data_IF_227111616536
#
_entry.id   IF_227111616536
#
_cell.length_a   1.000
_cell.length_b   1.000
_cell.length_c   1.000
_cell.angle_alpha   90.00
_cell.angle_beta   90.00
_cell.angle_gamma   90.00
#
_symmetry.space_group_name_H-M   'P 1'
#
loop_
_entity.id
_entity.type
_entity.pdbx_description
1 polymer ?
#
# COMPACT_ATOMS: atom_id res chain seq x y z
N UNK A 1 4.95 -6.66 -0.36
CA UNK A 1 3.65 -5.47 0.22
C UNK A 1 4.06 -5.30 1.73
N UNK A 2 4.58 -3.78 1.63
CA UNK A 2 5.01 -3.56 3.52
C UNK A 2 3.72 -3.83 4.51
N UNK A 3 2.26 -3.88 3.88
CA UNK A 3 1.43 -4.00 4.73
C UNK A 3 0.67 -4.89 5.06
N UNK A 4 1.33 -6.29 4.57
CA UNK A 4 0.96 -7.44 4.39
C UNK A 4 2.11 -8.44 4.68
N UNK A 5 3.14 -8.32 4.27
CA UNK A 5 4.32 -9.17 4.01
C UNK A 5 4.47 -9.83 2.54
N UNK A 6 3.51 -9.76 2.04
CA UNK A 6 3.56 -10.54 0.95
C UNK A 6 4.47 -9.96 -0.68
N UNK A 7 5.17 -10.99 -0.92
CA UNK A 7 6.01 -10.33 -1.87
C UNK A 7 6.21 -11.82 -3.33
N UNK A 8 5.57 -12.30 -3.42
CA UNK A 8 5.10 -13.48 -4.25
C UNK A 8 4.59 -12.33 -5.72
N UNK A 9 3.48 -11.76 -5.71
CA UNK A 9 2.97 -11.20 -6.91
C UNK A 9 3.80 -10.09 -7.32
N UNK A 10 4.18 -9.13 -6.21
CA UNK A 10 5.25 -8.23 -6.77
C UNK A 10 6.59 -8.50 -7.40
N UNK A 11 6.80 -9.31 -6.61
CA UNK A 11 8.04 -10.37 -7.70
C UNK A 11 7.59 -10.88 -8.94
N UNK A 12 6.78 -11.67 -9.42
CA UNK A 12 6.39 -11.49 -10.66
C UNK A 12 5.94 -10.79 -11.40
N UNK A 13 5.56 -9.56 -10.88
CA UNK A 13 5.14 -8.02 -11.43
C UNK A 13 6.31 -7.82 -11.91
N UNK A 14 7.79 -7.85 -10.61
CA UNK A 14 9.06 -7.01 -11.98
C UNK A 14 9.66 -8.17 -12.81
N UNK A 15 9.65 -8.99 -12.46
CA UNK A 15 10.16 -10.42 -13.73
C UNK A 15 9.45 -9.65 -15.13
N UNK A 16 8.14 -9.41 -14.96
CA UNK A 16 7.48 -9.71 -16.33
C UNK A 16 7.68 -8.44 -16.91
N UNK A 17 8.07 -7.20 -16.20
CA UNK A 17 8.35 -5.27 -16.45
C UNK A 17 10.00 -5.65 -16.86
N UNK A 18 10.93 -6.59 -16.03
CA UNK A 18 11.95 -6.43 -16.48
C UNK A 18 12.63 -7.27 -17.93
N UNK A 19 12.44 -8.18 -17.34
CA UNK A 19 12.67 -9.68 -18.33
C UNK A 19 12.84 -9.41 -19.89
N UNK A 20 11.62 -8.63 -20.62
CA UNK A 20 11.55 -8.44 -22.03
C UNK A 20 12.94 -7.49 -22.21
N UNK A 21 13.11 -6.33 -21.81
CA UNK A 21 13.69 -5.40 -21.95
C UNK A 21 15.09 -5.54 -21.69
N UNK A 22 15.67 -6.59 -20.85
CA UNK A 22 16.98 -7.35 -20.51
C UNK A 22 17.25 -8.49 -21.43
N UNK A 23 16.48 -8.99 -22.05
CA UNK A 23 16.94 -10.27 -23.14
C UNK A 23 16.79 -9.39 -24.33
N UNK A 24 16.06 -8.41 -24.58
CA UNK A 24 16.27 -7.89 -26.03
C UNK A 24 17.69 -7.07 -25.76
N UNK A 25 17.89 -6.37 -24.52
CA UNK A 25 19.22 -5.58 -24.36
C UNK A 25 20.85 -6.54 -24.20
N UNK A 26 20.79 -8.06 -24.25
CA UNK A 26 21.69 -8.78 -24.19
C UNK A 26 21.95 -9.40 -25.31
N UNK A 27 20.94 -9.57 -25.97
CA UNK A 27 20.82 -10.04 -27.27
C UNK A 27 21.37 -9.20 -28.46
N UNK A 28 21.06 -7.90 -28.38
CA UNK A 28 21.87 -6.72 -28.87
C UNK A 28 23.27 -6.28 -28.14
N UNK A 29 24.00 -6.83 -27.22
CA UNK A 29 25.20 -6.32 -26.54
C UNK A 29 25.07 -5.01 -25.84
N UNK A 30 23.90 -4.57 -25.89
CA UNK A 30 23.56 -2.77 -25.45
C UNK A 30 23.09 -3.01 -23.63
N UNK A 31 24.54 -3.39 -23.02
CA UNK A 31 24.43 -3.59 -21.89
C UNK A 31 25.49 -1.81 -20.98
N UNK A 32 25.65 -1.15 -21.16
CA UNK A 32 25.70 -0.08 -21.15
C UNK A 32 25.07 0.44 -19.62
N UNK A 33 25.99 1.36 -18.83
CA UNK A 33 25.38 1.58 -17.67
C UNK A 33 24.39 3.05 -17.59
N UNK A 34 23.83 3.22 -19.09
CA UNK A 34 22.63 4.01 -19.17
C UNK A 34 21.73 3.28 -19.90
N UNK A 35 21.36 2.07 -20.41
CA UNK A 35 21.03 0.96 -20.78
C UNK A 35 20.12 0.45 -19.54
N UNK A 36 21.14 0.13 -18.47
CA UNK A 36 21.16 -0.69 -17.07
C UNK A 36 20.29 0.17 -16.30
N UNK A 37 20.90 2.05 -16.51
CA UNK A 37 19.81 3.13 -15.27
C UNK A 37 18.29 2.98 -16.21
N UNK A 38 18.50 2.49 -17.22
CA UNK A 38 17.00 3.17 -17.75
C UNK A 38 15.94 1.51 -17.76
N UNK A 39 16.77 0.43 -17.67
CA UNK A 39 15.88 -0.66 -17.38
C UNK A 39 15.08 -0.58 -15.73
N UNK A 40 16.20 -0.63 -14.82
CA UNK A 40 15.85 -0.19 -13.45
C UNK A 40 15.13 1.29 -13.62
N UNK A 41 14.85 1.84 -14.30
CA UNK A 41 14.10 3.57 -13.55
C UNK A 41 12.79 2.64 -14.06
N UNK A 42 12.32 1.76 -14.59
CA UNK A 42 10.83 1.01 -14.65
C UNK A 42 10.13 0.46 -13.68
N UNK A 43 11.46 0.62 -12.25
CA UNK A 43 10.66 0.04 -11.06
C UNK A 43 10.31 1.15 -10.32
N UNK A 44 10.84 2.24 -10.82
CA UNK A 44 10.41 3.49 -10.07
C UNK A 44 8.75 3.47 -9.33
N UNK A 45 8.03 3.34 -10.47
CA UNK A 45 6.63 2.92 -9.78
C UNK A 45 6.06 2.05 -8.77
N UNK A 46 6.55 1.00 -9.52
CA UNK A 46 6.44 0.04 -7.77
C UNK A 46 7.19 0.21 -6.92
N UNK A 47 8.06 0.78 -6.49
CA UNK A 47 9.09 1.21 -5.83
C UNK A 47 8.18 2.77 -4.59
N UNK A 48 7.58 3.67 -5.70
CA UNK A 48 6.97 5.03 -5.13
C UNK A 48 5.49 3.71 -4.12
N UNK A 49 4.93 3.26 -4.92
CA UNK A 49 3.93 2.10 -4.54
C UNK A 49 4.20 1.20 -2.97
N UNK A 50 5.26 0.96 -3.34
CA UNK A 50 6.09 0.08 -1.64
C UNK A 50 6.20 1.17 -0.88
N UNK A 51 6.76 2.32 -1.20
CA UNK A 51 6.86 3.17 -0.24
C UNK A 51 5.53 3.97 0.43
N UNK A 52 4.85 3.94 0.00
CA UNK A 52 3.32 4.53 0.39
C UNK A 52 2.64 3.82 1.05
N UNK A 53 2.77 2.09 0.98
CA UNK A 53 2.31 0.98 1.61
C UNK A 53 2.97 0.83 3.03
N UNK A 54 5.21 1.36 2.82
CA UNK A 54 5.54 1.13 4.05
C UNK A 54 4.44 2.18 5.03
N UNK A 55 4.91 4.18 4.46
CA UNK A 55 4.41 4.59 5.22
C UNK A 55 3.12 4.40 5.76
N UNK A 56 1.88 3.79 5.50
CA UNK A 56 0.59 3.72 5.75
C UNK A 56 1.05 2.75 6.50
N UNK A 57 1.84 1.23 6.57
CA UNK A 57 2.32 0.28 8.20
C UNK A 57 3.11 1.16 9.14
N UNK A 58 3.86 2.07 8.71
CA UNK A 58 4.68 2.85 9.92
C UNK A 58 3.84 3.69 10.87
N UNK A 59 2.54 4.10 10.10
CA UNK A 59 1.78 5.38 10.47
C UNK A 59 0.74 4.38 11.52
N UNK A 60 0.29 3.19 11.34
CA UNK A 60 -0.44 2.43 12.61
C UNK A 60 0.07 1.43 12.93
N UNK A 61 1.39 0.85 12.73
CA UNK A 61 1.97 -0.66 13.46
C UNK A 61 3.00 0.25 14.19
N UNK A 62 3.76 1.05 13.82
CA UNK A 62 5.19 1.65 14.44
C UNK A 62 4.99 2.79 15.16
N UNK A 63 4.29 3.66 14.93
CA UNK A 63 4.44 5.35 15.67
C UNK A 63 3.13 5.08 16.62
N UNK A 64 2.11 3.95 16.51
CA UNK A 64 1.10 4.02 17.81
C UNK A 64 1.22 3.40 19.06
N UNK A 65 1.43 3.65 19.95
CA UNK A 65 1.02 3.04 21.05
C UNK A 65 0.25 2.15 21.14
N UNK A 66 -0.11 0.97 21.65
CA UNK A 66 -1.02 -0.18 22.13
C UNK A 66 -2.06 0.62 22.69
N UNK A 67 -2.44 1.97 23.15
CA UNK A 67 -3.52 2.32 23.71
C UNK A 67 -4.35 3.20 22.92
N UNK A 68 -3.30 3.36 21.92
CA UNK A 68 -4.27 4.44 20.31
C UNK A 68 -4.31 2.81 19.72
N UNK A 69 -3.54 1.61 19.11
CA UNK A 69 -4.19 0.82 18.48
C UNK A 69 -5.75 0.04 19.16
N UNK A 70 -5.76 -0.19 20.79
CA UNK A 70 -7.01 -0.67 21.52
C UNK A 70 -8.12 0.40 20.70
N UNK A 71 -7.95 1.50 21.21
CA UNK A 71 -8.99 3.05 20.85
C UNK A 71 -9.50 2.35 19.29
N UNK A 72 -8.28 1.81 18.50
CA UNK A 72 -9.80 1.65 17.24
C UNK A 72 -10.16 0.43 17.24
N UNK A 73 -9.70 -0.46 17.42
CA UNK A 73 -10.07 -2.10 17.90
C UNK A 73 -11.49 -1.64 18.46
N UNK A 74 -11.66 -1.29 19.85
CA UNK A 74 -13.03 -0.82 20.51
C UNK A 74 -13.80 0.00 19.53
N UNK A 75 -13.24 1.05 18.29
CA UNK A 75 -14.38 1.26 17.51
C UNK A 75 -14.61 0.35 16.34
N UNK A 76 -13.80 -0.44 16.33
CA UNK A 76 -14.04 -1.40 15.05
C UNK A 76 -14.96 -2.68 15.78
N UNK A 77 -14.50 -2.77 16.96
CA UNK A 77 -15.61 -3.82 17.82
C UNK A 77 -17.20 -3.35 18.18
N UNK A 78 -17.55 -2.16 17.53
CA UNK A 78 -19.15 -1.59 17.61
C UNK A 78 -19.97 -2.27 16.77
N UNK A 79 -21.02 -3.02 16.78
CA UNK A 79 -22.02 -3.65 16.24
C UNK A 79 -22.07 -2.63 14.48
N UNK A 80 -22.47 -1.88 14.54
CA UNK A 80 -22.65 -0.40 13.95
C UNK A 80 -21.50 -0.36 12.45
N UNK A 81 -20.24 -0.49 13.47
CA UNK A 81 -19.04 -0.67 12.38
C UNK A 81 -18.82 -1.87 11.74
N UNK A 82 -19.05 -3.07 12.48
CA UNK A 82 -18.92 -4.06 12.21
C UNK A 82 -20.08 -4.52 10.93
N UNK A 83 -21.26 -4.09 11.29
CA UNK A 83 -22.18 -4.19 10.34
C UNK A 83 -21.78 -3.57 8.64
N UNK A 84 -21.06 -2.19 8.70
CA UNK A 84 -20.92 -1.57 7.53
C UNK A 84 -19.74 -2.54 6.86
N UNK A 85 -18.44 -2.91 7.65
CA UNK A 85 -17.75 -3.81 7.36
C UNK A 85 -17.98 -4.95 6.59
N UNK A 86 -18.98 -5.57 7.09
CA UNK A 86 -19.72 -6.89 6.06
C UNK A 86 -20.48 -6.49 5.18
N UNK A 87 -21.13 -5.28 5.34
CA UNK A 87 -21.82 -5.06 4.32
C UNK A 87 -21.03 -4.39 2.96
N UNK A 88 -19.49 -3.91 3.36
CA UNK A 88 -19.11 -2.89 2.28
C UNK A 88 -17.75 -3.83 2.05
N UNK A 89 -17.53 -4.18 2.79
CA UNK A 89 -15.95 -4.42 2.90
C UNK A 89 -15.77 -5.73 1.85
N UNK A 90 -14.91 -5.03 0.99
CA UNK A 90 -14.18 -5.59 -0.44
C UNK A 90 -12.66 -5.45 0.29
N UNK A 91 -11.71 -6.61 0.58
CA UNK A 91 -10.63 -6.43 0.25
C UNK A 91 -9.71 -6.12 -1.42
N UNK A 92 -10.44 -6.47 -2.40
CA UNK A 92 -10.20 -5.98 -3.79
C UNK A 92 -10.79 -4.68 -4.22
N UNK A 93 -11.43 -4.32 -3.93
CA UNK A 93 -12.37 -2.83 -3.84
C UNK A 93 -12.43 -2.17 -2.77
N UNK A 94 -11.73 -1.65 -1.72
CA UNK A 94 -11.60 -0.93 -0.16
C UNK A 94 -12.51 0.72 -0.81
N UNK A 95 -12.67 1.03 -1.43
CA UNK A 95 -12.98 2.10 -2.00
C UNK A 95 -14.56 2.20 -1.37
N UNK A 96 -15.14 1.86 -0.99
CA UNK A 96 -17.04 2.04 -0.92
C UNK A 96 -17.01 1.78 0.25
N UNK A 97 -16.56 0.99 1.40
CA UNK A 97 -16.16 0.90 2.58
C UNK A 97 -15.70 2.09 3.38
N UNK A 98 -14.10 2.83 2.56
CA UNK A 98 -13.95 3.82 3.32
C UNK A 98 -14.56 5.22 2.88
N UNK A 99 -15.25 5.05 2.04
CA UNK A 99 -16.29 6.42 2.05
C UNK A 99 -17.40 6.42 3.19
N UNK A 100 -17.64 4.81 3.08
CA UNK A 100 -18.88 4.82 4.36
C UNK A 100 -18.12 5.29 5.47
N UNK A 101 -17.17 4.64 6.18
CA UNK A 101 -16.36 4.61 7.03
C UNK A 101 -15.93 6.69 7.33
N UNK A 102 -15.51 7.26 6.70
CA UNK A 102 -15.50 8.54 6.55
C UNK A 102 -16.86 9.39 7.02
N UNK A 103 -18.10 9.14 6.20
CA UNK A 103 -19.02 9.46 6.56
C UNK A 103 -19.74 9.09 7.94
N UNK A 104 -19.85 7.78 8.55
CA UNK A 104 -20.92 7.57 9.54
C UNK A 104 -20.02 7.37 10.84
N UNK A 105 -18.56 7.10 10.73
CA UNK A 105 -17.81 6.40 12.12
C UNK A 105 -16.61 7.94 12.17
N UNK A 106 -16.80 8.80 12.95
CA UNK A 106 -16.47 10.14 13.03
C UNK A 106 -14.80 9.96 13.82
N UNK A 107 -14.60 8.99 14.31
CA UNK A 107 -13.61 8.49 14.88
C UNK A 107 -12.47 7.95 13.90
N UNK A 108 -12.81 7.34 12.63
CA UNK A 108 -12.34 7.00 11.21
C UNK A 108 -11.74 7.96 11.09
N UNK A 109 -12.17 9.07 10.80
CA UNK A 109 -11.50 10.55 10.25
C UNK A 109 -10.65 10.59 10.56
N UNK A 110 -10.00 10.65 12.26
CA UNK A 110 -8.56 11.02 12.29
C UNK A 110 -7.49 9.86 11.64
N UNK A 111 -8.37 8.78 11.90
CA UNK A 111 -7.31 7.17 11.24
C UNK A 111 -7.32 7.90 10.19
N UNK A 112 -7.97 8.15 9.31
CA UNK A 112 -7.47 8.52 7.66
C UNK A 112 -7.09 10.01 7.42
N UNK A 113 -7.23 11.02 8.09
CA UNK A 113 -5.94 12.28 8.07
C UNK A 113 -4.79 11.27 8.67
N UNK A 114 -4.64 10.72 9.69
CA UNK A 114 -3.00 10.23 9.73
C UNK A 114 -2.64 9.73 8.89
N UNK A 115 -3.36 8.47 8.03
CA UNK A 115 -2.96 8.00 6.94
C UNK A 115 -2.43 8.74 5.73
N UNK A 116 -3.45 9.37 5.19
CA UNK A 116 -3.15 10.74 4.15
C UNK A 116 -2.19 11.45 4.74
N UNK A 117 -1.52 11.95 5.50
CA UNK A 117 -0.15 12.47 5.99
C UNK A 117 0.84 11.61 5.81
N UNK A 118 0.57 10.48 6.34
CA UNK A 118 2.06 9.63 6.18
C UNK A 118 2.21 9.15 4.68
N UNK A 119 1.29 9.14 3.91
CA UNK A 119 1.12 8.89 2.19
C UNK A 119 1.34 10.27 1.55
N UNK A 120 1.52 10.95 1.92
CA UNK A 120 1.54 12.12 1.29
C UNK A 120 3.08 13.07 1.69
N UNK A 121 3.31 12.50 2.98
CA UNK A 121 4.78 13.21 3.38
C UNK A 121 5.98 12.07 4.17
N UNK A 122 5.43 10.94 4.01
CA UNK A 122 6.63 9.67 3.94
C UNK A 122 6.44 9.07 2.70
#
# INVERSE_FOLDING_TARGET
KPTTGGGIGPGFNQVDLLVPRLSKSMENNELSRGTMNSISALLKEMARNQRKKRALRDAFLTEMSDNELERIFDVWARPEVTDLINEFGDIENPIPLGIKMLREVPEFRRLAGRAAKAVLWG
#
